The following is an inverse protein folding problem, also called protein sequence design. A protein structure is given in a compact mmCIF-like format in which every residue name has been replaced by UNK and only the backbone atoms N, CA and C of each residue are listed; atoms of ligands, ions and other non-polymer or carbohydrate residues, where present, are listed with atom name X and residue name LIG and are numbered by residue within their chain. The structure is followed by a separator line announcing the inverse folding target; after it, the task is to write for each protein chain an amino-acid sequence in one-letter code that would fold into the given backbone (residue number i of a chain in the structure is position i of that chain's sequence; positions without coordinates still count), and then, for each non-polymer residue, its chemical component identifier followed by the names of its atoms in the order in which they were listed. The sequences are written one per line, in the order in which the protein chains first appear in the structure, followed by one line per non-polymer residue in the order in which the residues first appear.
data_IF_273767098028
#
_entry.id   IF_273767098028
#
_cell.length_a   1.000
_cell.length_b   1.000
_cell.length_c   1.000
_cell.angle_alpha   90.00
_cell.angle_beta   90.00
_cell.angle_gamma   90.00
#
_symmetry.space_group_name_H-M   'P 1'
#
loop_
_entity.id
_entity.type
_entity.pdbx_description
1 polymer ?
#
# COMPACT_ATOMS: atom_id res chain seq x y z
N UNK A 1 11.32 -9.84 -4.94
CA UNK A 1 11.16 -9.43 -3.94
C UNK A 1 10.01 -7.76 -3.58
N UNK A 2 9.98 -7.17 -4.83
CA UNK A 2 9.07 -6.59 -5.01
C UNK A 2 7.63 -6.55 -4.98
N UNK A 3 6.99 -7.54 -6.09
CA UNK A 3 5.96 -7.96 -6.31
C UNK A 3 5.30 -8.41 -5.39
N UNK A 4 5.73 -9.47 -4.62
CA UNK A 4 5.22 -10.03 -3.19
C UNK A 4 4.94 -8.79 -2.27
N UNK A 5 5.62 -8.08 -2.11
CA UNK A 5 5.14 -7.48 -0.61
C UNK A 5 4.36 -5.81 -1.59
N UNK A 6 4.48 -5.88 -2.98
CA UNK A 6 3.10 -4.73 -3.48
C UNK A 6 1.89 -5.46 -3.27
N UNK A 7 1.68 -6.74 -3.89
CA UNK A 7 0.48 -7.30 -3.32
C UNK A 7 0.20 -7.43 -2.15
N UNK A 8 1.00 -8.05 -1.21
CA UNK A 8 0.70 -7.90 0.13
C UNK A 8 0.47 -6.48 0.72
N UNK A 9 0.56 -5.11 0.84
CA UNK A 9 0.39 -3.96 0.90
C UNK A 9 -0.86 -3.70 0.52
N UNK A 10 -1.27 -4.17 -0.81
CA UNK A 10 -2.41 -3.69 -1.62
C UNK A 10 -3.86 -4.46 -0.65
N UNK A 11 -3.62 -5.85 -0.61
CA UNK A 11 -4.43 -6.38 -0.03
C UNK A 11 -4.75 -6.28 1.32
N UNK A 12 -3.55 -5.83 2.17
CA UNK A 12 -4.16 -5.07 3.54
C UNK A 12 -4.78 -3.98 3.72
N UNK A 13 -4.73 -2.91 2.31
CA UNK A 13 -4.92 -1.90 2.79
C UNK A 13 -6.55 -2.25 2.46
N UNK A 14 -7.15 -2.74 1.45
CA UNK A 14 -8.33 -3.34 1.41
C UNK A 14 -9.11 -4.20 2.38
N UNK A 15 -8.26 -5.03 3.16
CA UNK A 15 -9.00 -6.07 4.35
C UNK A 15 -9.30 -4.62 5.15
N UNK A 16 -8.45 -3.93 5.65
CA UNK A 16 -8.27 -2.78 6.72
C UNK A 16 -9.48 -1.83 6.44
N UNK A 17 -9.51 -1.32 4.97
CA UNK A 17 -10.86 -0.76 4.81
C UNK A 17 -12.34 -1.17 4.90
N UNK A 18 -12.37 -2.78 4.48
CA UNK A 18 -13.25 -3.56 4.66
C UNK A 18 -13.64 -3.50 5.89
N UNK A 19 -12.73 -3.90 6.95
CA UNK A 19 -12.65 -3.86 8.82
C UNK A 19 -13.54 -2.75 8.97
N UNK A 20 -13.05 -1.53 8.45
CA UNK A 20 -13.12 -0.47 8.95
C UNK A 20 -14.69 -0.28 8.57
N UNK A 21 -15.36 -0.36 7.47
CA UNK A 21 -16.74 -0.39 6.91
C UNK A 21 -17.71 -1.16 7.74
N UNK A 22 -17.42 -2.60 8.53
CA UNK A 22 -17.85 -3.10 8.80
C UNK A 22 -17.96 -3.13 10.97
N UNK A 23 -16.93 -2.56 11.10
CA UNK A 23 -16.56 -2.41 12.74
C UNK A 23 -18.05 -1.54 13.55
N UNK A 24 -18.54 -2.07 14.00
CA UNK A 24 -19.63 -1.04 14.97
C UNK A 24 -18.71 -0.18 15.70
N UNK A 25 -17.75 0.18 16.33
CA UNK A 25 -17.17 1.44 17.21
C UNK A 25 -16.08 1.66 16.65
N UNK A 26 -16.66 2.96 16.47
CA UNK A 26 -16.20 4.23 15.96
C UNK A 26 -14.62 4.40 16.09
N UNK A 27 -14.14 4.31 16.78
CA UNK A 27 -12.71 4.36 17.21
C UNK A 27 -12.35 3.10 16.86
N UNK A 28 -12.27 1.75 17.02
CA UNK A 28 -12.13 0.61 15.47
C UNK A 28 -11.74 0.89 14.24
N UNK A 29 -13.20 1.63 14.06
CA UNK A 29 -13.19 2.14 12.61
C UNK A 29 -12.28 2.83 12.04
N UNK A 30 -12.07 4.05 12.91
CA UNK A 30 -10.85 4.68 12.47
C UNK A 30 -9.65 4.62 12.28
N UNK A 31 -9.03 3.61 13.87
CA UNK A 31 -8.08 2.80 13.82
C UNK A 31 -7.68 2.07 12.25
N UNK A 32 -8.47 1.43 11.92
CA UNK A 32 -8.72 0.48 10.73
C UNK A 32 -8.65 1.38 9.38
N UNK A 33 -8.83 3.03 9.54
CA UNK A 33 -8.94 3.57 8.20
C UNK A 33 -7.50 4.17 8.30
N UNK A 34 -6.93 4.23 9.14
CA UNK A 34 -5.39 4.70 9.06
C UNK A 34 -4.71 3.49 8.85
N UNK A 35 -4.64 2.13 9.26
CA UNK A 35 -3.86 1.48 8.76
C UNK A 35 -4.36 1.19 7.35
N UNK A 36 -5.30 1.20 6.92
CA UNK A 36 -5.63 0.82 5.46
C UNK A 36 -5.04 2.40 4.47
N UNK A 37 -4.92 3.39 5.11
CA UNK A 37 -3.95 4.72 4.74
C UNK A 37 -2.79 4.34 4.46
N UNK A 38 -2.09 3.71 5.68
CA UNK A 38 -0.69 3.48 5.77
C UNK A 38 0.09 2.32 4.79
N UNK A 39 -0.65 1.22 4.46
CA UNK A 39 -0.97 0.57 3.68
C UNK A 39 -0.66 0.70 2.20
N UNK A 40 -1.73 1.46 2.28
CA UNK A 40 -1.73 2.38 0.47
C UNK A 40 -0.62 2.92 0.36
N UNK A 41 -0.24 3.90 0.91
CA UNK A 41 1.00 4.45 1.00
C UNK A 41 2.24 3.90 0.63
N UNK A 42 2.50 2.84 1.57
CA UNK A 42 3.41 1.50 1.38
C UNK A 42 3.47 1.28 -0.07
N UNK A 43 2.22 0.62 -0.28
CA UNK A 43 2.40 0.33 -1.91
C UNK A 43 2.34 0.73 -2.94
N UNK A 44 2.38 2.31 -2.62
CA UNK A 44 2.29 3.28 -4.13
C UNK A 44 4.45 3.38 -3.92
N UNK A 45 5.05 3.44 -2.37
CA UNK A 45 6.12 3.33 -2.52
C UNK A 45 6.74 2.63 -2.89
N UNK A 46 6.29 1.15 -3.08
CA UNK A 46 6.87 -0.11 -3.91
C UNK A 46 6.70 -0.31 -5.09
N UNK A 47 5.60 0.74 -5.43
CA UNK A 47 5.53 0.71 -6.97
C UNK A 47 6.06 1.53 -7.68
N UNK A 48 6.44 2.92 -6.68
CA UNK A 48 7.14 3.96 -7.41
C UNK A 48 8.88 3.28 -7.17
N UNK A 49 9.32 2.90 -6.74
CA UNK A 49 10.66 2.36 -6.27
C UNK A 49 11.05 1.08 -7.51
N UNK A 50 9.64 0.39 -7.93
CA UNK A 50 9.59 -0.54 -8.62
C UNK A 50 9.88 0.11 -10.36
N UNK A 51 9.02 1.22 -10.35
CA UNK A 51 9.31 2.02 -12.07
C UNK A 51 10.91 2.46 -11.96
N UNK A 52 11.52 2.97 -10.68
CA UNK A 52 12.57 3.62 -11.34
C UNK A 52 14.02 3.02 -11.25
N UNK A 53 13.57 1.61 -10.67
CA UNK A 53 14.69 0.60 -10.95
C UNK A 53 14.34 -0.21 -12.69
N UNK A 54 12.92 0.39 -12.67
CA UNK A 54 13.14 -0.49 -14.46
C UNK A 54 13.24 0.76 -15.64
N UNK A 55 13.77 1.51 -15.02
CA UNK A 55 13.87 2.38 -16.19
C UNK A 55 15.49 2.13 -16.08
N UNK A 56 15.96 2.04 -17.40
CA UNK A 56 17.32 1.92 -17.52
C UNK A 56 18.00 3.16 -17.60
N UNK A 57 18.70 3.39 -16.90
CA UNK A 57 19.98 4.69 -17.15
C UNK A 57 20.28 4.80 -18.50
N UNK A 58 19.63 4.90 -19.69
CA UNK A 58 19.42 5.64 -20.61
C UNK A 58 20.34 7.60 -20.91
N UNK A 59 21.93 7.42 -20.96
CA UNK A 59 22.14 8.68 -21.24
C UNK A 59 22.99 9.05 -21.02
N UNK A 60 24.65 8.60 -20.62
CA UNK A 60 25.57 8.82 -20.72
C UNK A 60 26.27 8.37 -21.66
N UNK A 61 26.36 8.83 -23.35
CA UNK A 61 26.97 8.94 -24.13
C UNK A 61 27.88 9.78 -24.22
#
# INVERSE_FOLDING_TARGET
MNEQNLEYYERRAREEAAAAAQSPSAGVASAHRLLAIEYAAQAREVRSRAQIRAKPTEGRG
#
